data_IF_675778770886
#
_entry.id   IF_675778770886
#
_cell.length_a   1.000
_cell.length_b   1.000
_cell.length_c   1.000
_cell.angle_alpha   90.00
_cell.angle_beta   90.00
_cell.angle_gamma   90.00
#
_symmetry.space_group_name_H-M   'P 1'
#
loop_
_entity.id
_entity.type
_entity.pdbx_description
1 polymer ?
#
# COMPACT_ATOMS: atom_id res chain seq x y z
N UNK A 1 -18.72 -30.34 4.36
CA UNK A 1 -18.45 -29.14 5.42
C UNK A 1 -16.62 -29.66 5.72
N UNK A 2 -16.00 -28.32 5.57
CA UNK A 2 -14.22 -28.67 6.07
C UNK A 2 -14.48 -28.66 7.50
N UNK A 3 -13.56 -30.21 7.63
CA UNK A 3 -13.15 -30.46 9.27
C UNK A 3 -12.33 -29.51 9.63
N UNK A 4 -12.62 -29.36 11.39
CA UNK A 4 -11.78 -28.11 11.83
C UNK A 4 -10.19 -29.08 11.94
N UNK A 5 -9.25 -27.95 11.82
CA UNK A 5 -7.88 -28.58 11.89
C UNK A 5 -7.73 -29.61 13.30
N UNK A 6 -6.93 -30.06 14.08
CA UNK A 6 -6.70 -31.12 14.89
C UNK A 6 -5.82 -29.84 15.71
N UNK A 7 -5.03 -29.00 15.73
CA UNK A 7 -5.34 -28.00 16.34
C UNK A 7 -5.09 -26.09 15.84
N UNK A 8 -6.59 -26.17 15.85
CA UNK A 8 -6.96 -25.13 16.04
C UNK A 8 -6.87 -24.07 17.22
N UNK A 9 -6.49 -22.86 17.29
CA UNK A 9 -6.37 -21.75 18.08
C UNK A 9 -7.41 -20.79 17.84
N UNK A 10 -8.62 -20.74 18.82
CA UNK A 10 -9.63 -20.76 19.39
C UNK A 10 -10.03 -19.22 18.46
N UNK A 11 -8.89 -18.46 19.31
CA UNK A 11 -8.84 -17.11 18.89
C UNK A 11 -8.24 -16.46 17.47
N UNK A 12 -7.80 -17.13 16.98
CA UNK A 12 -7.52 -17.56 15.44
C UNK A 12 -8.56 -17.60 14.82
N UNK A 13 -9.39 -18.39 15.02
CA UNK A 13 -10.67 -19.08 14.46
C UNK A 13 -12.07 -18.00 14.78
N UNK A 14 -11.64 -17.10 15.88
CA UNK A 14 -12.95 -16.43 16.50
C UNK A 14 -12.50 -15.01 16.02
N UNK A 15 -11.11 -14.65 15.18
CA UNK A 15 -10.92 -13.62 14.87
C UNK A 15 -11.49 -13.58 13.01
N UNK A 16 -10.87 -14.69 12.59
CA UNK A 16 -11.39 -14.68 10.96
C UNK A 16 -13.07 -15.27 11.01
N UNK A 17 -13.70 -15.72 11.80
CA UNK A 17 -15.44 -15.80 11.81
C UNK A 17 -16.14 -14.19 11.83
N UNK A 18 -15.25 -13.50 12.93
CA UNK A 18 -15.55 -11.74 12.86
C UNK A 18 -15.16 -11.36 11.40
N UNK A 19 -14.70 -11.41 10.95
CA UNK A 19 -13.95 -11.22 9.41
C UNK A 19 -14.70 -11.60 8.15
N UNK A 20 -15.65 -12.49 9.10
CA UNK A 20 -16.97 -13.44 7.82
C UNK A 20 -18.09 -12.27 8.24
N UNK A 21 -18.22 -12.13 8.91
CA UNK A 21 -19.02 -11.37 9.82
C UNK A 21 -19.14 -9.85 9.49
N UNK A 22 -18.47 -8.73 9.17
CA UNK A 22 -17.71 -8.30 9.26
C UNK A 22 -18.09 -8.14 7.50
N UNK A 23 -17.66 -8.82 6.39
CA UNK A 23 -18.20 -8.88 5.39
C UNK A 23 -19.08 -9.15 4.74
N UNK A 24 -20.04 -9.96 5.48
CA UNK A 24 -21.68 -10.60 4.92
C UNK A 24 -22.01 -9.37 5.46
N UNK A 25 -22.19 -8.58 6.65
CA UNK A 25 -23.62 -7.89 7.14
C UNK A 25 -22.93 -6.29 7.04
N UNK A 26 -21.34 -6.11 6.57
CA UNK A 26 -21.22 -4.69 6.07
C UNK A 26 -20.77 -4.15 7.71
N UNK A 27 -21.79 -4.53 8.95
CA UNK A 27 -20.82 -3.41 10.35
C UNK A 27 -21.71 -4.33 11.39
N UNK A 28 -21.08 -4.90 12.12
CA UNK A 28 -21.08 -5.68 13.41
C UNK A 28 -21.03 -5.20 14.92
N UNK A 29 -21.91 -5.44 15.89
CA UNK A 29 -22.03 -4.68 17.21
C UNK A 29 -21.11 -5.59 17.98
N UNK A 30 -20.70 -5.12 19.27
CA UNK A 30 -20.19 -6.46 20.22
C UNK A 30 -20.40 -7.38 21.00
N UNK A 31 -21.82 -6.94 21.00
CA UNK A 31 -23.40 -7.56 20.87
C UNK A 31 -23.27 -8.93 20.76
N UNK A 32 -23.12 -8.40 18.69
CA UNK A 32 -23.87 -9.65 17.53
C UNK A 32 -22.80 -10.77 17.50
N UNK A 33 -21.43 -9.86 17.68
CA UNK A 33 -20.12 -10.89 17.89
C UNK A 33 -20.09 -11.81 18.65
N UNK A 34 -20.40 -11.20 19.92
CA UNK A 34 -20.52 -12.36 21.57
C UNK A 34 -21.36 -12.89 21.34
N UNK A 35 -22.81 -13.06 21.07
CA UNK A 35 -23.75 -14.03 20.62
C UNK A 35 -23.31 -14.79 19.35
N UNK A 36 -22.70 -14.39 18.08
CA UNK A 36 -22.59 -15.40 16.90
C UNK A 36 -21.07 -15.87 17.49
N UNK A 37 -19.92 -15.87 18.46
CA UNK A 37 -19.01 -16.85 18.69
C UNK A 37 -19.36 -17.40 19.96
N UNK A 38 -20.18 -16.77 20.48
CA UNK A 38 -20.52 -17.66 22.16
C UNK A 38 -19.99 -17.39 22.88
N UNK A 39 -18.68 -16.26 23.04
CA UNK A 39 -18.24 -15.81 23.67
C UNK A 39 -18.55 -14.56 24.63
N UNK A 40 -17.80 -14.57 25.97
CA UNK A 40 -18.48 -12.90 26.30
C UNK A 40 -17.96 -11.82 25.75
N UNK A 41 -18.95 -10.73 26.12
CA UNK A 41 -18.76 -9.56 25.37
C UNK A 41 -17.17 -8.75 25.76
N UNK A 42 -16.46 -9.12 26.87
CA UNK A 42 -15.40 -8.61 26.93
C UNK A 42 -13.98 -9.33 25.97
N UNK A 43 -14.56 -10.49 25.43
CA UNK A 43 -13.80 -11.32 24.71
C UNK A 43 -13.75 -10.88 22.98
N UNK A 44 -15.28 -10.33 22.41
CA UNK A 44 -16.00 -10.16 21.55
C UNK A 44 -14.91 -8.69 20.99
N UNK A 45 -15.06 -7.63 22.58
CA UNK A 45 -14.66 -6.22 22.08
C UNK A 45 -13.36 -6.15 21.91
N UNK A 46 -12.04 -7.19 22.82
CA UNK A 46 -10.39 -7.17 22.87
C UNK A 46 -10.28 -8.25 21.42
N UNK A 47 -10.96 -9.28 20.75
CA UNK A 47 -11.08 -9.36 19.53
C UNK A 47 -10.93 -8.64 18.14
N UNK A 48 -12.35 -7.52 18.49
CA UNK A 48 -12.64 -6.33 17.34
C UNK A 48 -11.56 -5.86 17.17
N UNK A 49 -11.04 -4.98 18.77
CA UNK A 49 -9.84 -4.15 19.14
C UNK A 49 -8.39 -4.82 18.51
N UNK A 50 -8.13 -5.80 18.45
CA UNK A 50 -7.42 -6.15 17.35
C UNK A 50 -7.20 -6.22 16.27
N UNK A 51 -8.39 -6.63 15.48
CA UNK A 51 -8.89 -6.22 14.68
C UNK A 51 -8.77 -4.92 13.97
N UNK A 52 -8.97 -3.72 14.68
CA UNK A 52 -9.04 -2.60 14.79
C UNK A 52 -7.44 -2.19 14.56
N UNK A 53 -7.26 -3.06 15.48
CA UNK A 53 -5.21 -2.38 15.42
C UNK A 53 -4.42 -2.86 14.26
N UNK A 54 -5.28 -3.72 13.24
CA UNK A 54 -4.71 -4.00 12.25
C UNK A 54 -5.55 -3.81 10.69
N UNK A 55 -6.19 -2.55 11.19
CA UNK A 55 -6.90 -2.27 9.96
C UNK A 55 -7.78 -3.05 9.82
N UNK A 56 -8.21 -4.17 9.89
CA UNK A 56 -9.34 -5.25 9.10
C UNK A 56 -10.80 -4.97 10.20
N UNK A 57 -10.51 -3.61 10.54
CA UNK A 57 -11.73 -3.24 11.36
C UNK A 57 -11.73 -1.82 11.65
N UNK A 58 -12.84 -1.26 11.78
CA UNK A 58 -12.74 0.56 11.97
C UNK A 58 -14.08 0.57 12.71
N UNK A 59 -14.20 0.98 14.02
CA UNK A 59 -15.07 1.57 14.95
C UNK A 59 -15.57 2.47 14.56
N UNK A 60 -17.11 2.79 14.35
CA UNK A 60 -17.72 3.84 13.43
C UNK A 60 -18.28 4.96 15.13
N UNK A 61 -19.04 5.89 14.78
CA UNK A 61 -19.11 6.76 15.94
C UNK A 61 -20.13 5.88 16.78
N UNK A 62 -21.32 5.28 15.87
CA UNK A 62 -22.22 4.63 16.51
C UNK A 62 -22.24 3.45 17.36
N UNK A 63 -20.57 3.67 18.10
CA UNK A 63 -19.79 2.20 18.56
C UNK A 63 -20.03 0.97 17.83
N UNK A 64 -20.25 0.88 16.25
CA UNK A 64 -20.69 -0.17 15.60
C UNK A 64 -18.88 -0.13 14.70
N UNK A 65 -18.64 -1.48 14.42
CA UNK A 65 -17.60 -1.97 13.60
C UNK A 65 -18.08 -1.94 11.88
N UNK A 66 -16.81 -1.47 11.43
CA UNK A 66 -17.03 -1.88 9.58
C UNK A 66 -16.22 -2.54 9.67
N UNK A 67 -15.93 -2.98 8.19
CA UNK A 67 -14.80 -3.73 8.00
C UNK A 67 -13.91 -2.16 7.53
N UNK A 68 -12.52 -2.49 8.27
CA UNK A 68 -11.26 -1.42 8.31
C UNK A 68 -10.97 -1.76 6.22
N UNK A 69 -9.97 -0.78 6.14
CA UNK A 69 -8.96 -0.69 5.13
C UNK A 69 -8.13 -1.95 4.66
N UNK A 70 -8.17 -3.00 5.59
CA UNK A 70 -7.44 -4.22 5.35
C UNK A 70 -8.16 -5.07 4.54
N UNK A 71 -10.05 -4.70 4.59
CA UNK A 71 -11.20 -5.52 4.29
C UNK A 71 -11.55 -5.13 3.22
N UNK A 72 -12.25 -3.46 3.77
CA UNK A 72 -12.81 -2.79 2.51
C UNK A 72 -12.13 -2.34 1.22
N UNK A 73 -10.77 -2.57 1.65
CA UNK A 73 -10.03 -2.52 0.08
C UNK A 73 -11.11 -3.98 -0.46
N UNK A 74 -11.88 -3.07 -1.71
CA UNK A 74 -11.95 -3.56 -3.05
C UNK A 74 -11.17 -5.42 -3.27
N UNK A 75 -11.08 -6.34 -2.97
CA UNK A 75 -10.43 -7.20 -3.08
C UNK A 75 -9.33 -7.34 -3.91
N UNK A 76 -8.68 -6.74 -3.41
CA UNK A 76 -7.27 -6.73 -4.44
C UNK A 76 -7.56 -8.31 -4.57
N UNK A 77 -8.24 -8.73 -6.52
CA UNK A 77 -8.85 -10.03 -6.41
C UNK A 77 -7.32 -10.57 -6.67
N UNK A 78 -6.91 -11.47 -6.01
CA UNK A 78 -5.11 -12.10 -5.79
C UNK A 78 -4.77 -12.01 -7.01
N UNK A 79 -5.82 -12.54 -8.47
CA UNK A 79 -5.58 -12.23 -9.56
C UNK A 79 -5.32 -11.10 -10.29
N UNK A 80 -5.85 -9.94 -10.32
CA UNK A 80 -5.04 -8.88 -10.66
C UNK A 80 -3.91 -8.45 -10.55
N UNK A 81 -3.89 -8.46 -9.30
CA UNK A 81 -2.05 -8.20 -8.16
C UNK A 81 -1.18 -9.61 -8.74
N UNK A 82 -1.40 -10.78 -8.66
CA UNK A 82 -0.83 -11.66 -9.42
C UNK A 82 -0.54 -11.69 -10.84
N UNK A 83 -1.04 -11.51 -11.74
CA UNK A 83 -1.27 -10.90 -13.32
C UNK A 83 -0.13 -9.61 -13.38
N UNK A 84 -0.67 -8.34 -12.58
CA UNK A 84 0.14 -7.31 -12.90
C UNK A 84 1.80 -7.57 -12.48
N UNK A 85 2.30 -8.17 -11.78
CA UNK A 85 3.71 -9.00 -10.77
C UNK A 85 3.90 -9.50 -12.17
N UNK A 86 3.73 -10.75 -13.40
CA UNK A 86 3.58 -11.52 -13.82
C UNK A 86 3.90 -10.55 -15.16
N UNK A 87 3.10 -9.89 -15.27
CA UNK A 87 3.42 -8.85 -16.49
C UNK A 87 4.25 -7.92 -16.24
N UNK A 88 4.39 -7.08 -15.15
CA UNK A 88 5.32 -6.30 -14.87
C UNK A 88 6.95 -6.80 -14.58
N UNK A 89 7.32 -8.13 -14.45
CA UNK A 89 8.09 -8.37 -14.23
C UNK A 89 9.28 -8.44 -15.21
N UNK A 90 9.08 -8.82 -16.31
CA UNK A 90 10.19 -8.60 -17.49
C UNK A 90 10.43 -7.32 -17.61
N UNK A 91 9.76 -6.44 -17.42
CA UNK A 91 9.57 -4.88 -17.95
C UNK A 91 10.89 -4.36 -16.91
N UNK A 92 10.35 -4.66 -15.13
CA UNK A 92 11.06 -4.51 -14.18
C UNK A 92 12.67 -4.75 -14.51
N UNK A 93 12.58 -6.32 -14.99
CA UNK A 93 14.20 -6.73 -15.07
C UNK A 93 14.68 -5.70 -16.22
N UNK A 94 14.43 -5.39 -17.27
CA UNK A 94 15.11 -4.75 -18.52
C UNK A 94 15.03 -3.20 -17.61
N UNK A 95 14.80 -2.73 -17.05
CA UNK A 95 14.81 -1.11 -16.34
C UNK A 95 15.71 -1.51 -15.60
N UNK A 96 15.96 -2.32 -14.61
CA UNK A 96 16.80 -2.70 -13.46
C UNK A 96 18.44 -2.94 -14.34
N UNK A 97 18.44 -3.70 -15.20
CA UNK A 97 19.50 -3.71 -16.16
C UNK A 97 20.29 -2.54 -17.04
N UNK A 98 18.98 -1.28 -17.12
CA UNK A 98 19.57 0.19 -17.75
C UNK A 98 20.32 0.27 -16.65
N UNK A 99 19.30 0.59 -15.54
CA UNK A 99 19.76 1.63 -14.64
C UNK A 99 20.45 1.19 -13.50
N UNK A 100 21.05 -0.28 -13.55
CA UNK A 100 22.00 -0.45 -12.33
C UNK A 100 21.07 -0.68 -10.90
N UNK A 101 20.15 -0.43 -10.59
CA UNK A 101 19.51 -0.22 -9.31
C UNK A 101 18.48 -1.42 -9.46
N UNK A 102 17.87 -1.08 -7.91
CA UNK A 102 16.88 -2.26 -7.68
C UNK A 102 15.29 -1.25 -7.73
N UNK A 103 14.39 -2.15 -8.62
CA UNK A 103 13.01 -1.68 -8.94
C UNK A 103 11.98 -2.53 -8.07
N UNK A 104 11.66 -1.78 -7.91
CA UNK A 104 10.08 -1.99 -6.65
C UNK A 104 8.60 -1.47 -7.86
N UNK A 105 7.55 -2.69 -7.71
CA UNK A 105 6.46 -2.49 -8.21
C UNK A 105 5.71 -2.22 -6.89
N UNK A 106 4.91 -1.34 -6.34
CA UNK A 106 3.71 -1.08 -5.00
C UNK A 106 2.48 -0.64 -5.99
N UNK A 107 1.61 -1.08 -4.49
CA UNK A 107 0.43 -0.43 -4.61
C UNK A 107 0.00 0.32 -3.38
N UNK A 108 -1.02 1.02 -3.08
CA UNK A 108 -1.10 1.84 -2.08
C UNK A 108 -2.75 1.08 -1.67
N UNK A 109 -2.35 1.05 -0.03
CA UNK A 109 -3.43 0.11 0.78
C UNK A 109 -3.78 1.64 1.57
N UNK A 110 -5.26 2.68 1.33
CA UNK A 110 -5.33 3.49 2.70
C UNK A 110 -4.11 4.68 2.40
N UNK A 111 -3.23 4.48 3.38
CA UNK A 111 -2.51 5.38 3.90
C UNK A 111 -0.80 4.54 3.63
N UNK A 112 -1.06 3.39 3.46
CA UNK A 112 0.16 2.56 3.28
C UNK A 112 0.61 2.09 1.94
N UNK A 113 2.03 1.69 1.30
CA UNK A 113 2.24 1.36 0.32
C UNK A 113 3.01 0.06 0.44
N UNK A 114 2.34 -0.99 -0.20
CA UNK A 114 2.83 -2.31 -0.60
C UNK A 114 3.86 -2.97 -1.60
N UNK A 115 4.44 -3.59 -1.07
CA UNK A 115 5.38 -4.14 -2.17
C UNK A 115 5.18 -5.64 -2.79
N UNK A 116 4.69 -5.27 -4.13
CA UNK A 116 4.24 -6.31 -4.91
C UNK A 116 5.40 -6.99 -4.92
N UNK A 117 6.19 -6.97 -5.65
CA UNK A 117 7.45 -7.00 -6.24
C UNK A 117 8.67 -6.42 -6.08
N UNK A 118 10.34 -7.02 -6.11
CA UNK A 118 11.59 -6.51 -6.68
C UNK A 118 11.81 -7.08 -7.24
N UNK A 119 12.83 -6.17 -8.29
CA UNK A 119 13.52 -6.93 -9.04
C UNK A 119 14.94 -6.35 -8.17
N UNK A 120 16.20 -6.93 -7.14
CA UNK A 120 17.21 -6.45 -7.00
C UNK A 120 18.03 -6.11 -7.96
N UNK A 121 19.07 -5.17 -7.60
CA UNK A 121 20.07 -4.65 -8.37
C UNK A 121 21.10 -5.53 -8.54
N UNK A 122 22.24 -5.78 -9.37
CA UNK A 122 23.14 -6.99 -9.37
C UNK A 122 24.53 -6.27 -8.79
N UNK A 123 24.32 -4.60 -7.88
CA UNK A 123 25.36 -4.29 -7.31
C UNK A 123 25.85 -4.86 -5.89
N UNK A 124 26.82 -4.74 -5.54
CA UNK A 124 27.39 -5.58 -3.94
C UNK A 124 26.56 -4.87 -3.34
N UNK A 125 26.39 -3.23 -3.56
CA UNK A 125 25.71 -2.22 -2.07
C UNK A 125 24.68 -1.93 -2.81
N UNK A 126 23.81 -2.41 -2.73
CA UNK A 126 21.97 -2.45 -3.20
C UNK A 126 21.18 -2.19 -2.15
N UNK A 127 19.96 -1.84 -2.58
CA UNK A 127 18.53 -1.76 -1.51
C UNK A 127 18.26 -2.83 -2.12
N UNK A 128 18.11 -3.67 -0.99
CA UNK A 128 17.67 -5.37 -0.76
C UNK A 128 16.20 -5.48 -1.01
N UNK A 129 15.80 -6.74 -1.19
CA UNK A 129 14.22 -7.61 -1.70
C UNK A 129 13.56 -6.76 -0.56
N UNK A 130 12.34 -6.11 -0.79
CA UNK A 130 10.72 -5.40 0.10
C UNK A 130 9.74 -6.47 -0.57
N UNK A 131 9.47 -7.14 -1.28
CA UNK A 131 8.67 -7.70 -1.71
C UNK A 131 7.94 -7.71 -0.31
N UNK A 132 6.70 -7.97 -0.17
CA UNK A 132 5.65 -8.01 1.03
C UNK A 132 5.91 -6.94 1.78
N UNK A 133 6.49 -6.37 2.50
CA UNK A 133 6.86 -5.36 3.06
C UNK A 133 5.88 -3.90 2.90
N UNK A 134 5.42 -3.43 3.87
CA UNK A 134 4.55 -2.48 4.05
C UNK A 134 5.10 -1.31 4.64
N UNK A 135 5.26 -0.05 4.19
CA UNK A 135 5.44 0.93 4.56
C UNK A 135 4.75 2.43 4.56
N UNK A 136 4.86 3.57 5.11
CA UNK A 136 3.96 4.75 5.15
C UNK A 136 4.21 5.37 3.64
N UNK A 137 2.48 5.73 2.82
CA UNK A 137 2.63 5.81 1.48
C UNK A 137 3.54 7.08 1.27
N UNK A 138 2.97 8.36 2.38
CA UNK A 138 3.94 9.26 2.13
C UNK A 138 5.25 9.63 2.92
N UNK A 139 5.94 8.18 2.83
CA UNK A 139 7.69 7.82 2.79
C UNK A 139 8.07 7.16 1.92
N UNK A 140 7.27 7.48 0.71
CA UNK A 140 8.07 6.48 -0.40
C UNK A 140 7.83 6.96 -2.13
N UNK A 141 8.33 7.13 -2.52
CA UNK A 141 8.02 7.95 -3.71
C UNK A 141 7.29 6.83 -4.66
N UNK A 142 7.13 5.84 -4.79
CA UNK A 142 5.64 5.18 -5.25
C UNK A 142 4.34 5.46 -4.49
N UNK A 143 4.45 5.37 -3.20
CA UNK A 143 3.38 6.19 -2.63
C UNK A 143 2.54 7.26 -2.72
N UNK A 144 4.21 8.13 -2.29
CA UNK A 144 3.13 9.83 -2.82
C UNK A 144 3.28 9.76 -4.32
N UNK A 145 3.50 8.64 -5.50
CA UNK A 145 2.73 8.89 -6.77
C UNK A 145 1.48 8.84 -7.00
N UNK A 146 1.19 7.56 -5.97
CA UNK A 146 -0.06 7.00 -6.11
C UNK A 146 -1.13 8.03 -5.09
N UNK A 147 -0.60 8.68 -4.04
CA UNK A 147 -1.41 9.50 -3.52
C UNK A 147 -1.96 11.00 -4.44
N UNK A 148 -0.91 11.36 -4.92
CA UNK A 148 -1.29 12.51 -5.31
C UNK A 148 -2.16 12.16 -7.09
N UNK A 149 -2.47 10.91 -7.40
CA UNK A 149 -3.46 10.46 -8.28
C UNK A 149 -4.94 10.52 -7.62
N UNK A 150 -4.93 10.62 -5.72
CA UNK A 150 -6.32 10.95 -5.73
C UNK A 150 -7.04 11.94 -5.83
N UNK A 151 -8.16 12.56 -5.99
CA UNK A 151 -9.14 13.47 -5.86
C UNK A 151 -8.54 14.02 -4.30
N UNK A 152 -8.74 15.97 -4.57
CA UNK A 152 -8.81 16.13 -3.21
C UNK A 152 -9.18 15.86 -1.68
N UNK A 153 -10.72 15.83 -2.23
CA UNK A 153 -11.47 15.19 -1.33
C UNK A 153 -11.31 13.87 -0.52
N UNK A 154 -10.69 12.84 -1.48
CA UNK A 154 -10.36 11.77 -1.47
C UNK A 154 -9.18 11.66 -0.85
N UNK A 155 -8.12 12.42 -0.93
CA UNK A 155 -6.41 12.64 -0.51
C UNK A 155 -6.96 12.85 1.10
N UNK A 156 -8.11 14.40 1.29
CA UNK A 156 -8.47 14.43 2.65
C UNK A 156 -9.14 13.28 3.51
N UNK A 157 -9.39 12.72 3.00
CA UNK A 157 -10.41 11.68 3.73
C UNK A 157 -9.40 10.66 3.98
N UNK A 158 -8.48 9.86 3.15
CA UNK A 158 -7.27 9.39 3.74
C UNK A 158 -6.20 9.82 4.66
N UNK A 159 -6.29 10.76 4.53
CA UNK A 159 -5.37 11.64 5.37
C UNK A 159 -5.29 11.91 6.53
N UNK A 160 -6.62 11.88 7.20
CA UNK A 160 -7.55 11.97 8.18
C UNK A 160 -7.92 10.75 9.26
N UNK A 161 -7.69 9.77 8.24
CA UNK A 161 -7.70 8.06 8.90
C UNK A 161 -8.94 7.85 9.03
N UNK A 162 -9.58 6.97 9.26
CA UNK A 162 -10.78 6.38 9.79
C UNK A 162 -11.99 7.52 11.25
N UNK A 163 -10.98 7.54 11.70
CA UNK A 163 -11.11 8.49 13.64
C UNK A 163 -10.87 9.79 13.13
N UNK A 164 -10.61 10.50 12.15
CA UNK A 164 -10.55 12.05 12.14
C UNK A 164 -9.05 12.19 12.51
N UNK A 165 -8.15 11.69 12.61
CA UNK A 165 -7.03 11.71 13.65
C UNK A 165 -5.86 10.96 12.21
N UNK A 166 -4.53 12.05 11.88
CA UNK A 166 -3.69 11.56 11.07
C UNK A 166 -3.32 10.20 10.96
N UNK A 167 -2.70 9.62 10.00
CA UNK A 167 -2.26 8.56 10.09
C UNK A 167 -0.80 8.65 11.13
N UNK A 168 -0.79 7.21 11.97
CA UNK A 168 0.17 6.91 12.90
C UNK A 168 1.15 7.45 12.63
N UNK A 169 2.21 7.92 13.46
CA UNK A 169 3.22 8.82 12.55
C UNK A 169 3.29 10.17 12.26
N UNK A 170 2.35 10.73 11.52
CA UNK A 170 2.64 11.87 10.76
C UNK A 170 1.83 12.78 11.76
N UNK A 171 2.73 14.27 11.77
CA UNK A 171 2.02 15.18 12.57
C UNK A 171 1.30 15.79 11.40
N UNK A 172 0.63 17.15 12.21
CA UNK A 172 0.22 17.94 11.47
C UNK A 172 0.65 19.06 10.66
N UNK A 173 2.11 18.84 10.71
CA UNK A 173 2.98 20.32 9.91
C UNK A 173 3.22 19.12 8.90
N UNK A 174 3.82 18.14 8.76
CA UNK A 174 3.98 17.30 7.91
C UNK A 174 3.05 16.69 6.87
N UNK A 175 1.61 16.73 7.35
CA UNK A 175 0.55 16.76 6.43
C UNK A 175 0.04 17.44 5.50
N UNK A 176 0.54 19.29 6.31
CA UNK A 176 0.68 20.49 5.70
C UNK A 176 1.42 20.14 4.54
N UNK A 177 2.92 19.96 4.84
CA UNK A 177 3.49 19.77 3.55
C UNK A 177 3.59 18.51 2.68
N UNK A 178 2.91 17.76 3.05
CA UNK A 178 2.91 16.56 2.58
C UNK A 178 2.12 16.72 1.14
N UNK A 179 0.57 18.12 1.32
CA UNK A 179 -0.72 18.00 0.88
C UNK A 179 0.33 19.35 -0.74
N UNK A 180 1.22 20.31 0.01
CA UNK A 180 1.32 21.18 -0.99
C UNK A 180 2.90 20.18 -2.22
N UNK A 181 3.61 18.85 -1.62
CA UNK A 181 4.46 18.48 -2.27
C UNK A 181 3.55 17.09 -3.22
N UNK A 182 2.59 16.58 -2.81
CA UNK A 182 1.58 15.90 -3.83
C UNK A 182 1.05 16.95 -4.84
N UNK A 183 0.74 18.31 -4.69
CA UNK A 183 0.72 18.99 -5.89
C UNK A 183 1.65 19.38 -6.95
N UNK A 184 3.02 19.30 -6.45
CA UNK A 184 3.62 19.56 -7.23
C UNK A 184 3.90 17.96 -7.92
N UNK A 185 3.72 16.61 -7.10
CA UNK A 185 4.12 15.40 -7.79
C UNK A 185 2.87 14.91 -9.00
N UNK A 186 2.05 16.12 -8.45
CA UNK A 186 0.87 15.70 -9.91
C UNK A 186 1.06 16.46 -11.50
N UNK A 187 2.04 17.61 -10.78
CA UNK A 187 2.05 18.50 -12.12
C UNK A 187 3.34 17.78 -13.10
N UNK A 188 4.10 17.51 -12.09
CA UNK A 188 5.51 16.61 -12.42
C UNK A 188 5.71 14.98 -13.19
N UNK A 189 4.25 14.53 -12.51
CA UNK A 189 4.00 13.60 -12.80
C UNK A 189 5.05 12.12 -12.21
N UNK A 190 6.03 12.62 -11.34
CA UNK A 190 7.15 11.75 -10.21
C UNK A 190 6.86 12.16 -9.07
N UNK A 191 7.27 11.45 -8.17
CA UNK A 191 7.73 11.60 -6.51
C UNK A 191 9.31 11.20 -6.61
N UNK A 192 9.77 11.36 -5.26
CA UNK A 192 11.51 11.17 -4.58
C UNK A 192 10.84 10.85 -3.34
N UNK A 193 11.85 10.57 -3.08
CA UNK A 193 12.44 9.89 -1.52
C UNK A 193 13.56 10.33 -1.37
N UNK A 194 13.70 10.64 -0.57
CA UNK A 194 15.36 10.97 -0.23
C UNK A 194 15.43 11.03 1.41
N UNK A 195 15.95 9.65 1.07
CA UNK A 195 16.04 9.37 3.03
C UNK A 195 15.02 9.38 3.74
N UNK A 196 13.41 9.48 3.26
CA UNK A 196 12.14 9.93 4.56
C UNK A 196 11.80 8.43 4.84
N UNK A 197 11.84 7.09 3.98
CA UNK A 197 11.22 5.58 4.66
C UNK A 197 12.52 5.35 5.71
N UNK A 198 13.92 5.19 4.92
CA UNK A 198 15.24 4.91 5.78
C UNK A 198 16.05 5.78 5.62
N UNK A 199 17.12 5.58 6.10
CA UNK A 199 18.32 6.41 6.02
C UNK A 199 18.99 5.85 5.20
N UNK A 200 19.83 6.34 4.38
CA UNK A 200 21.09 5.91 2.95
C UNK A 200 20.19 5.35 1.95
N UNK A 201 19.19 5.00 1.94
CA UNK A 201 18.26 4.72 0.63
C UNK A 201 17.50 6.12 0.17
N UNK A 202 17.44 6.67 -1.33
CA UNK A 202 16.61 7.21 -2.07
C UNK A 202 16.08 6.35 -3.42
N UNK A 203 14.66 7.06 -3.24
CA UNK A 203 14.18 6.72 -4.50
C UNK A 203 13.38 7.89 -5.60
N UNK A 204 13.11 7.49 -7.07
CA UNK A 204 12.47 7.97 -7.68
C UNK A 204 10.86 6.82 -7.93
N UNK A 205 10.27 7.55 -7.99
CA UNK A 205 8.77 6.69 -8.84
C UNK A 205 7.56 7.42 -9.05
N UNK A 206 6.62 7.11 -9.89
CA UNK A 206 5.81 7.08 -11.08
C UNK A 206 4.75 6.17 -10.92
N UNK A 207 3.98 6.53 -11.43
CA UNK A 207 2.05 5.69 -11.10
C UNK A 207 2.20 5.25 -12.32
N UNK A 208 2.05 4.10 -12.34
CA UNK A 208 1.44 2.87 -13.32
C UNK A 208 -0.17 3.27 -13.48
N UNK A 209 -0.59 3.08 -15.13
CA UNK A 209 -1.99 3.15 -15.41
C UNK A 209 -2.14 1.95 -16.57
N UNK A 210 -3.33 1.55 -16.49
CA UNK A 210 -4.28 0.80 -17.23
C UNK A 210 -4.61 1.31 -18.65
N UNK A 211 -4.86 0.66 -19.66
CA UNK A 211 -5.39 0.87 -20.63
C UNK A 211 -6.24 1.74 -20.87
N UNK A 212 -7.19 1.92 -19.70
CA UNK A 212 -8.27 3.05 -19.14
C UNK A 212 -7.78 4.57 -18.46
N UNK A 213 -6.30 4.35 -18.87
CA UNK A 213 -6.05 5.71 -18.04
C UNK A 213 -5.60 5.36 -16.24
N UNK A 214 -5.92 4.19 -15.79
CA UNK A 214 -6.79 4.38 -14.74
C UNK A 214 -5.84 3.79 -13.48
N UNK A 215 -5.07 5.05 -12.28
CA UNK A 215 -3.87 4.53 -11.90
C UNK A 215 -3.85 3.37 -10.89
N UNK A 216 -3.29 1.84 -11.13
CA UNK A 216 -3.12 0.56 -10.54
C UNK A 216 -2.07 0.06 -9.71
N UNK A 217 -1.09 1.02 -9.99
CA UNK A 217 0.25 0.67 -9.11
C UNK A 217 0.93 2.01 -9.41
N UNK A 218 2.56 1.91 -9.04
CA UNK A 218 3.75 2.57 -8.94
C UNK A 218 4.66 1.98 -9.61
N UNK A 219 5.78 2.02 -10.21
CA UNK A 219 6.80 1.70 -10.44
C UNK A 219 7.76 2.72 -9.86
N UNK A 220 8.87 2.22 -9.18
CA UNK A 220 10.36 3.13 -8.39
C UNK A 220 11.64 2.51 -8.96
N UNK A 221 12.53 3.26 -8.55
CA UNK A 221 13.92 3.41 -8.97
C UNK A 221 14.34 3.64 -7.48
N UNK A 222 15.16 2.67 -6.30
CA UNK A 222 15.54 2.67 -5.30
C UNK A 222 17.14 2.76 -5.44
N UNK A 223 17.85 3.45 -4.73
CA UNK A 223 19.21 3.37 -4.87
C UNK A 223 19.35 3.54 -3.12
N UNK A 224 21.01 2.96 -3.05
CA UNK A 224 21.83 3.96 -2.23
C UNK A 224 21.63 5.34 -2.18
N UNK A 225 21.91 6.18 -0.99
CA UNK A 225 22.09 7.89 -1.31
C UNK A 225 23.18 8.21 -1.80
N UNK A 226 24.30 7.61 -1.48
CA UNK A 226 25.38 7.69 -2.21
C UNK A 226 25.98 7.91 -3.70
N UNK A 227 24.69 6.97 -4.40
CA UNK A 227 24.76 6.89 -5.80
C UNK A 227 23.29 8.06 -6.71
N UNK A 228 22.69 8.41 -5.75
CA UNK A 228 21.63 9.20 -6.04
C UNK A 228 21.83 10.30 -6.23
N UNK A 229 22.30 10.85 -7.40
CA UNK A 229 22.76 12.52 -7.32
C UNK A 229 21.39 12.95 -8.69
N UNK A 230 21.60 14.02 -8.88
CA UNK A 230 20.51 14.91 -9.87
C UNK A 230 20.35 14.41 -11.06
N UNK A 231 21.74 13.72 -11.50
CA UNK A 231 22.20 13.36 -12.94
C UNK A 231 21.35 11.90 -13.20
N UNK A 232 22.09 11.28 -12.29
CA UNK A 232 21.32 10.17 -12.05
C UNK A 232 20.34 10.09 -12.07
N UNK A 233 18.70 10.83 -11.00
CA UNK A 233 17.58 11.27 -10.76
C UNK A 233 17.00 11.53 -12.05
N UNK A 234 17.70 11.84 -13.48
CA UNK A 234 16.96 12.06 -14.25
C UNK A 234 17.29 10.82 -15.43
N UNK A 235 18.32 10.18 -14.97
CA UNK A 235 18.36 9.03 -15.97
C UNK A 235 17.15 7.84 -15.56
N UNK A 236 17.14 8.06 -13.94
CA UNK A 236 16.13 6.87 -13.52
C UNK A 236 14.59 7.01 -13.99
N UNK A 237 14.32 8.63 -14.02
CA UNK A 237 13.04 9.34 -14.61
C UNK A 237 12.98 9.11 -15.67
N UNK A 238 14.09 9.26 -16.99
CA UNK A 238 13.78 9.00 -18.49
C UNK A 238 13.56 7.36 -18.20
N UNK A 239 13.92 6.62 -17.64
CA UNK A 239 13.73 5.54 -18.26
C UNK A 239 12.65 4.66 -17.71
N UNK A 240 12.02 5.04 -16.25
CA UNK A 240 10.94 4.65 -15.90
C UNK A 240 9.78 5.23 -16.43
N UNK A 241 10.05 6.56 -17.27
CA UNK A 241 8.51 6.93 -17.91
C UNK A 241 8.69 5.95 -19.65
N UNK A 242 9.60 5.57 -20.14
CA UNK A 242 9.57 4.62 -21.21
C UNK A 242 9.65 3.58 -20.51
N UNK A 243 9.55 2.95 -19.37
CA UNK A 243 9.19 1.62 -19.02
C UNK A 243 7.62 1.09 -18.87
N UNK A 244 7.06 2.18 -17.94
CA UNK A 244 5.57 2.79 -17.78
C UNK A 244 4.95 3.06 -19.08
N UNK A 245 5.31 3.79 -20.03
CA UNK A 245 4.59 3.70 -21.24
C UNK A 245 4.58 2.15 -22.16
N UNK A 246 5.82 1.66 -22.28
CA UNK A 246 5.60 0.54 -22.85
C UNK A 246 4.92 -0.87 -21.86
N UNK A 247 4.39 -0.63 -20.72
CA UNK A 247 4.44 -1.39 -19.69
C UNK A 247 2.42 -1.21 -20.27
N UNK A 248 2.15 -0.32 -20.24
CA UNK A 248 0.82 0.04 -20.20
C UNK A 248 -0.29 -0.67 -20.95
N UNK A 249 0.50 -0.67 -21.72
CA UNK A 249 -0.78 -1.62 -23.10
C UNK A 249 -0.38 -2.73 -22.66
N UNK A 250 0.54 -3.49 -21.89
CA UNK A 250 -0.26 -4.84 -21.47
C UNK A 250 -0.88 -5.09 -19.87
N UNK A 251 -0.63 -3.88 -19.50
CA UNK A 251 -2.03 -3.83 -18.14
C UNK A 251 -2.42 -3.75 -18.39
N UNK A 252 -3.87 -4.63 -18.51
CA UNK A 252 -5.42 -4.82 -18.74
C UNK A 252 -5.70 -5.52 -17.14
N UNK A 253 -6.80 -4.64 -16.43
CA UNK A 253 -7.14 -5.21 -14.92
C UNK A 253 -8.19 -5.22 -14.69
#
# INVERSE_FOLDING_TARGET
MKNKPPYAIESVDNALRILQMLRDSGQVRVSDVAAELGVARSTAHRLLAMLVYRDFAVQAEDRSYRPGLAVSAEPLRAEPTLRLRQVMRPHMEALRDQVAETINLVIRLGTQTRFLHTVESTQVLRVGDRQGTVLPAWKTSGGKALLAELPDTRLTAVLRGANGRPPEGMTAAERRSLVNELRLVRNQGYAENIEESESGVCAIGLCLRDKADVPVAALSVSAPSVRYTPDRSRIFLRELRITAATAQAAISL
#
